data_IF_847707888850
#
_entry.id   IF_847707888850
#
_cell.length_a   1.000
_cell.length_b   1.000
_cell.length_c   1.000
_cell.angle_alpha   90.00
_cell.angle_beta   90.00
_cell.angle_gamma   90.00
#
_symmetry.space_group_name_H-M   'P 1'
#
loop_
_entity.id
_entity.type
_entity.pdbx_description
1 polymer ?
#
# COMPACT_ATOMS: atom_id res chain seq x y z
N UNK A 1 8.45 -16.01 -0.42
CA UNK A 1 9.27 -15.87 -1.22
C UNK A 1 9.48 -14.06 -0.62
N UNK A 2 10.67 -13.91 -0.10
CA UNK A 2 10.92 -13.04 0.74
C UNK A 2 11.83 -11.83 -0.35
N UNK A 3 11.00 -11.08 -1.29
CA UNK A 3 11.97 -10.12 -1.95
C UNK A 3 13.21 -9.86 -1.08
N UNK A 4 15.11 -9.86 -1.06
CA UNK A 4 15.40 -9.11 -0.27
C UNK A 4 16.28 -8.24 -1.33
N UNK A 5 15.28 -7.24 -0.42
CA UNK A 5 15.81 -5.49 -1.34
C UNK A 5 17.24 -5.72 -0.61
N UNK A 6 18.24 -5.08 -1.05
CA UNK A 6 19.73 -5.15 -0.64
C UNK A 6 19.31 -3.74 0.02
N UNK A 7 19.52 -3.96 1.53
CA UNK A 7 19.54 -3.09 3.20
C UNK A 7 20.78 -2.19 2.52
N UNK A 8 20.63 -0.96 2.41
CA UNK A 8 21.90 0.14 2.66
C UNK A 8 22.92 -0.16 4.14
N UNK A 9 24.03 -0.45 3.65
CA UNK A 9 24.91 -0.40 4.65
C UNK A 9 25.07 0.36 5.96
N UNK A 10 24.21 1.64 6.30
CA UNK A 10 23.82 2.16 7.05
C UNK A 10 22.89 1.55 7.81
N UNK A 11 21.99 0.89 7.40
CA UNK A 11 20.87 -0.02 8.11
C UNK A 11 21.23 -1.28 8.35
N UNK A 12 22.33 -1.58 8.46
CA UNK A 12 22.88 -3.16 8.83
C UNK A 12 23.26 -3.02 10.07
N UNK A 13 23.48 -1.66 10.90
CA UNK A 13 24.40 -1.53 12.18
C UNK A 13 22.98 -1.33 13.52
N UNK A 14 21.88 -1.12 13.22
CA UNK A 14 20.84 -0.81 14.24
C UNK A 14 19.64 -1.77 14.39
N UNK A 15 19.29 -1.95 15.35
CA UNK A 15 17.83 -3.19 15.68
C UNK A 15 16.15 -2.42 15.40
N UNK A 16 17.05 -1.18 14.93
CA UNK A 16 15.54 -0.29 15.18
C UNK A 16 15.90 0.94 13.55
N UNK A 17 15.34 0.84 12.82
CA UNK A 17 15.26 1.59 11.52
C UNK A 17 14.66 2.69 11.32
N UNK A 18 13.52 3.09 12.57
CA UNK A 18 12.96 4.45 12.34
C UNK A 18 13.30 5.11 14.23
N UNK A 19 14.68 5.75 13.96
CA UNK A 19 14.84 6.39 14.78
C UNK A 19 14.93 8.06 14.74
N UNK A 20 14.46 9.02 15.88
CA UNK A 20 14.44 10.14 15.81
C UNK A 20 15.55 11.13 17.09
N UNK A 21 16.71 11.36 17.03
CA UNK A 21 18.19 11.52 17.89
C UNK A 21 18.11 10.57 18.64
N UNK A 22 18.78 9.12 17.96
CA UNK A 22 19.17 8.01 18.90
C UNK A 22 17.94 7.58 19.80
N UNK A 23 16.75 7.66 19.32
CA UNK A 23 15.61 7.28 19.97
C UNK A 23 14.24 7.04 19.28
N UNK A 24 13.71 5.42 19.64
CA UNK A 24 13.04 4.90 18.45
C UNK A 24 11.89 6.08 18.23
N UNK A 25 11.64 6.51 17.00
CA UNK A 25 10.15 6.73 16.88
C UNK A 25 8.25 5.50 17.56
N UNK A 26 8.26 5.99 18.41
CA UNK A 26 6.86 5.81 18.97
C UNK A 26 5.44 5.98 18.14
N UNK A 27 5.27 7.26 17.64
CA UNK A 27 4.46 7.50 17.01
C UNK A 27 4.38 8.65 15.79
N UNK A 28 3.92 8.72 14.99
CA UNK A 28 3.96 9.25 13.36
C UNK A 28 3.21 10.20 13.59
N UNK A 29 1.99 10.06 14.39
CA UNK A 29 0.32 10.93 14.13
C UNK A 29 0.85 12.38 14.43
N UNK A 30 1.78 12.92 14.83
CA UNK A 30 2.34 14.25 15.10
C UNK A 30 3.05 15.19 13.87
N UNK A 31 3.76 14.15 13.47
CA UNK A 31 5.01 14.32 12.41
C UNK A 31 3.75 14.61 11.05
N UNK A 32 2.78 13.42 10.71
CA UNK A 32 1.81 12.95 9.99
C UNK A 32 1.53 14.38 9.68
N UNK A 33 0.78 14.41 11.24
CA UNK A 33 -0.11 16.29 10.84
C UNK A 33 0.13 17.23 10.52
N UNK A 34 1.45 17.08 11.20
CA UNK A 34 2.20 18.56 10.47
C UNK A 34 2.41 18.57 9.52
N UNK A 35 2.97 17.51 8.40
CA UNK A 35 3.31 17.07 7.02
C UNK A 35 1.77 17.57 5.91
N UNK A 36 0.54 17.46 6.88
CA UNK A 36 -0.95 17.76 6.59
C UNK A 36 -0.82 19.54 5.99
N UNK A 37 -0.54 19.95 7.07
CA UNK A 37 -1.05 21.49 7.40
C UNK A 37 0.01 22.07 6.55
N UNK A 38 1.36 21.53 6.09
CA UNK A 38 1.94 22.26 5.58
C UNK A 38 1.99 21.90 4.13
N UNK A 39 1.21 20.86 3.64
CA UNK A 39 0.65 20.80 2.28
C UNK A 39 -0.79 20.81 2.05
N UNK A 40 -1.33 22.11 2.76
CA UNK A 40 -2.30 21.96 2.65
C UNK A 40 -3.94 21.25 2.81
N UNK A 41 -3.20 20.20 3.16
CA UNK A 41 -4.38 19.12 3.06
C UNK A 41 -5.10 18.78 4.32
N UNK A 42 -6.15 18.85 4.46
CA UNK A 42 -7.79 18.27 5.15
C UNK A 42 -8.16 17.02 5.35
N UNK A 43 -8.43 16.56 6.14
CA UNK A 43 -9.26 15.25 6.78
C UNK A 43 -8.17 13.82 6.31
N UNK A 44 -6.91 14.18 5.69
CA UNK A 44 -6.69 12.81 5.88
C UNK A 44 -6.09 12.06 6.84
N UNK A 45 -5.81 10.68 6.75
CA UNK A 45 -5.35 10.04 7.74
C UNK A 45 -4.62 9.23 7.82
N UNK A 46 -3.77 8.69 8.08
CA UNK A 46 -2.51 7.85 7.92
C UNK A 46 -3.07 6.43 7.17
N UNK A 47 -3.96 5.60 7.13
CA UNK A 47 -4.19 4.66 7.06
C UNK A 47 -4.93 4.92 5.68
N UNK A 48 -5.29 6.14 5.26
CA UNK A 48 -5.77 6.97 3.88
C UNK A 48 -4.68 6.47 2.68
N UNK A 49 -3.40 7.14 3.38
CA UNK A 49 -2.49 6.47 2.23
C UNK A 49 -2.46 5.01 1.71
N UNK A 50 -2.59 4.18 2.64
CA UNK A 50 -2.38 2.59 2.27
C UNK A 50 -3.91 2.31 1.49
N UNK A 51 -5.08 3.23 1.13
CA UNK A 51 -6.17 3.08 0.57
C UNK A 51 -6.02 3.41 -0.41
N UNK A 52 -5.55 4.85 -0.69
CA UNK A 52 -4.76 5.04 -1.98
C UNK A 52 -4.15 4.33 -2.86
N UNK A 53 -3.25 3.63 -2.30
CA UNK A 53 -2.10 2.86 -2.57
C UNK A 53 -2.89 1.38 -3.37
N UNK A 54 -3.61 0.75 -2.27
CA UNK A 54 -4.34 -0.54 -2.78
C UNK A 54 -5.19 -0.10 -4.14
N UNK A 55 -6.14 0.82 -3.86
CA UNK A 55 -6.86 1.38 -5.09
C UNK A 55 -5.96 1.88 -6.60
N UNK A 56 -5.33 2.14 -6.62
CA UNK A 56 -4.36 2.65 -7.83
C UNK A 56 -3.76 1.23 -8.65
N UNK A 57 -3.47 0.00 -7.19
CA UNK A 57 -2.62 -0.76 -8.10
C UNK A 57 -3.70 -1.56 -8.86
N UNK A 58 -5.07 -1.57 -8.27
CA UNK A 58 -6.30 -2.18 -8.59
C UNK A 58 -6.60 -1.65 -10.06
N UNK A 59 -6.58 -0.46 -10.12
CA UNK A 59 -7.22 0.72 -11.58
C UNK A 59 -6.15 0.16 -12.52
N UNK A 60 -4.82 0.07 -12.07
CA UNK A 60 -4.12 -0.73 -13.13
C UNK A 60 -3.66 -2.01 -13.55
N UNK A 61 -4.74 -2.81 -12.92
CA UNK A 61 -5.06 -3.99 -13.06
C UNK A 61 -4.21 -5.13 -12.81
N UNK A 62 -3.64 -4.68 -11.35
CA UNK A 62 -3.16 -5.55 -10.27
C UNK A 62 -4.27 -6.56 -9.98
N UNK A 63 -4.40 -8.06 -9.62
CA UNK A 63 -4.88 -8.53 -8.92
C UNK A 63 -5.28 -8.79 -8.10
N UNK A 64 -6.14 -8.92 -7.21
CA UNK A 64 -6.31 -8.92 -5.84
C UNK A 64 -5.67 -9.33 -4.78
N UNK A 65 -5.20 -10.82 -5.39
CA UNK A 65 -4.32 -11.46 -4.56
C UNK A 65 -2.98 -11.10 -4.33
N UNK A 66 -2.52 -10.58 -5.13
CA UNK A 66 -0.94 -9.62 -5.11
C UNK A 66 -1.15 -8.44 -4.26
N UNK A 67 -2.37 -7.80 -4.50
CA UNK A 67 -2.27 -6.34 -3.87
C UNK A 67 -2.61 -7.07 -2.62
N UNK A 68 -3.27 -7.64 -1.99
CA UNK A 68 -3.61 -8.67 -0.28
C UNK A 68 -1.78 -8.85 0.52
N UNK A 69 -1.40 -9.78 -0.75
CA UNK A 69 0.23 -9.86 -0.54
C UNK A 69 1.25 -8.50 -0.31
N UNK A 70 1.09 -7.28 -0.86
CA UNK A 70 1.50 -6.37 -1.19
C UNK A 70 1.35 -5.60 0.52
N UNK A 71 0.12 -5.59 0.67
CA UNK A 71 -0.48 -5.06 1.56
C UNK A 71 0.07 -5.64 2.96
N UNK A 72 -0.15 -6.65 3.21
CA UNK A 72 0.28 -7.66 4.42
C UNK A 72 -1.10 -8.12 4.91
N UNK A 73 -1.80 -8.00 4.06
CA UNK A 73 -3.37 -8.62 4.82
C UNK A 73 -3.44 -9.92 5.16
N UNK A 74 -3.84 -10.19 6.64
CA UNK A 74 -4.19 -11.69 7.14
C UNK A 74 -5.30 -12.30 5.84
N UNK A 75 -6.24 -12.03 5.13
CA UNK A 75 -7.49 -12.52 4.71
C UNK A 75 -7.29 -11.06 3.77
N UNK A 76 -7.75 -11.90 2.72
CA UNK A 76 -8.07 -11.20 1.04
C UNK A 76 -9.34 -10.99 1.09
N UNK A 77 -10.28 -11.01 2.40
CA UNK A 77 -11.91 -10.29 2.63
C UNK A 77 -11.35 -8.74 2.87
N UNK A 78 -10.21 -8.14 3.40
CA UNK A 78 -9.99 -7.05 3.50
C UNK A 78 -9.51 -6.13 2.76
N UNK A 79 -9.13 -7.17 1.30
CA UNK A 79 -8.89 -5.99 0.13
C UNK A 79 -9.82 -6.44 -0.76
N UNK A 80 -10.62 -7.23 -0.70
CA UNK A 80 -11.96 -7.19 -1.42
C UNK A 80 -12.71 -5.37 -1.46
N UNK A 81 -12.93 -4.73 -0.63
CA UNK A 81 -13.22 -3.32 -0.62
C UNK A 81 -13.10 -2.66 -2.02
N UNK A 82 -11.55 -3.04 -2.45
CA UNK A 82 -10.72 -2.20 -3.48
C UNK A 82 -11.54 -3.19 -4.80
N UNK A 83 -12.33 -4.15 -4.65
CA UNK A 83 -12.51 -5.03 -5.96
C UNK A 83 -13.67 -4.13 -6.62
N UNK A 84 -13.08 -3.13 -7.69
CA UNK A 84 -14.13 -2.41 -8.54
C UNK A 84 -14.06 -3.03 -9.51
N UNK A 85 -14.88 -3.91 -10.17
CA UNK A 85 -14.60 -4.64 -11.32
C UNK A 85 -15.09 -3.37 -12.33
N UNK A 86 -13.84 -3.14 -12.91
CA UNK A 86 -14.14 -1.56 -14.27
C UNK A 86 -14.88 -2.73 -15.21
N UNK A 87 -16.13 -1.75 -16.08
CA UNK A 87 -16.75 -2.54 -17.16
C UNK A 87 -15.46 -3.42 -18.12
N UNK A 88 -14.42 -2.44 -18.15
CA UNK A 88 -13.20 -2.94 -18.43
C UNK A 88 -12.86 -4.21 -18.58
N UNK A 89 -12.66 -4.37 -17.19
CA UNK A 89 -11.80 -5.62 -16.42
C UNK A 89 -13.09 -6.84 -16.85
N UNK A 90 -14.65 -6.48 -17.17
CA UNK A 90 -15.31 -7.43 -17.22
C UNK A 90 -15.74 -8.06 -18.62
N UNK A 91 -15.04 -6.89 -19.91
CA UNK A 91 -15.33 -7.08 -20.87
C UNK A 91 -13.98 -7.50 -21.59
N UNK A 92 -12.92 -7.69 -21.01
CA UNK A 92 -11.72 -8.22 -21.01
C UNK A 92 -11.81 -10.07 -20.51
N UNK A 93 -12.41 -10.41 -20.00
CA UNK A 93 -12.44 -11.39 -19.39
C UNK A 93 -13.70 -12.17 -20.18
N UNK A 94 -14.71 -11.56 -20.71
CA UNK A 94 -15.00 -12.32 -21.45
C UNK A 94 -14.73 -12.80 -22.96
N UNK A 95 -13.95 -11.46 -23.65
CA UNK A 95 -13.34 -11.02 -24.66
C UNK A 95 -11.96 -12.44 -24.66
N UNK A 96 -11.59 -12.66 -23.82
CA UNK A 96 -10.87 -13.97 -23.23
C UNK A 96 -11.19 -15.44 -23.27
N UNK A 97 -12.56 -16.05 -23.34
CA UNK A 97 -13.07 -16.77 -23.44
C UNK A 97 -13.45 -17.00 -25.49
N UNK A 98 -13.48 -16.27 -25.88
CA UNK A 98 -14.18 -16.08 -27.38
C UNK A 98 -12.43 -16.59 -28.42
N UNK A 99 -11.53 -16.34 -27.84
CA UNK A 99 -10.04 -16.68 -28.39
C UNK A 99 -9.61 -18.47 -28.14
N UNK A 100 -10.89 -19.20 -28.39
CA UNK A 100 -10.98 -20.68 -28.63
C UNK A 100 -11.17 -20.87 -30.13
#
# INVERSE_FOLDING_TARGET
MRVRVPLCPIIQQTSKLFTYRNKPIRDIRTAFKNACSRAGIKNLRFHDLRHSFATRLVLKGTDLATVARLLGHASIQMTMRYSHPSPQSLKSAVTSLDKG
#
